data_IF_578299296425
#
_entry.id   IF_578299296425
#
_cell.length_a   1.000
_cell.length_b   1.000
_cell.length_c   1.000
_cell.angle_alpha   90.00
_cell.angle_beta   90.00
_cell.angle_gamma   90.00
#
_symmetry.space_group_name_H-M   'P 1'
#
loop_
_entity.id
_entity.type
_entity.pdbx_description
1 polymer ?
#
# COMPACT_ATOMS: atom_id res chain seq x y z
N UNK A 1 -8.06 -3.69 4.96
CA UNK A 1 -8.61 -4.31 5.93
C UNK A 1 -7.69 -5.76 4.75
N UNK A 2 -7.45 -6.90 5.63
CA UNK A 2 -6.67 -8.20 4.44
C UNK A 2 -8.19 -9.15 4.43
N UNK A 3 -8.19 -9.19 3.53
CA UNK A 3 -9.10 -10.55 3.33
C UNK A 3 -8.43 -11.92 2.63
N UNK A 4 -8.63 -13.05 3.19
CA UNK A 4 -7.93 -14.33 2.34
C UNK A 4 -8.44 -15.46 2.05
N UNK A 5 -8.92 -15.71 1.05
CA UNK A 5 -9.57 -17.32 -0.01
C UNK A 5 -8.44 -18.14 0.11
N UNK A 6 -9.03 -19.18 0.63
CA UNK A 6 -7.91 -20.35 1.25
C UNK A 6 -8.17 -21.39 0.06
N UNK A 7 -7.77 -22.07 -0.94
CA UNK A 7 -8.37 -23.30 -1.32
C UNK A 7 -7.24 -24.06 -0.98
N UNK A 8 -8.19 -25.13 -0.69
CA UNK A 8 -7.98 -26.37 0.21
C UNK A 8 -8.08 -27.87 -0.87
N UNK A 9 -7.19 -28.75 -0.17
CA UNK A 9 -7.54 -30.54 -1.15
C UNK A 9 -8.48 -31.75 -0.29
N UNK A 10 -9.84 -31.46 -1.12
CA UNK A 10 -10.53 -32.19 0.40
C UNK A 10 -11.03 -33.56 -0.44
N UNK A 11 -11.68 -34.38 0.38
CA UNK A 11 -11.77 -35.69 -0.05
C UNK A 11 -12.74 -36.01 -1.23
N UNK A 12 -12.85 -34.97 -1.46
CA UNK A 12 -13.94 -34.94 -2.84
C UNK A 12 -13.37 -34.59 -3.87
N UNK A 13 -11.94 -34.32 -4.07
CA UNK A 13 -11.29 -33.19 -4.93
C UNK A 13 -10.85 -31.85 -4.51
N UNK A 14 -9.85 -31.51 -5.33
CA UNK A 14 -9.33 -29.98 -4.93
C UNK A 14 -10.17 -29.07 -4.66
N UNK A 15 -10.41 -27.78 -4.34
CA UNK A 15 -11.14 -26.74 -4.71
C UNK A 15 -10.25 -25.43 -5.63
N UNK A 16 -10.69 -25.42 -6.47
CA UNK A 16 -9.81 -24.37 -7.78
C UNK A 16 -10.46 -23.03 -7.56
N UNK A 17 -9.72 -22.21 -7.63
CA UNK A 17 -9.70 -20.50 -7.50
C UNK A 17 -10.23 -20.57 -9.52
N UNK A 18 -11.31 -20.44 -9.79
CA UNK A 18 -11.79 -19.84 -11.29
C UNK A 18 -12.48 -18.70 -11.23
N UNK A 19 -12.67 -18.60 -12.42
CA UNK A 19 -14.43 -17.58 -12.54
C UNK A 19 -15.49 -18.19 -13.17
N UNK A 20 -15.37 -19.47 -13.15
CA UNK A 20 -16.55 -20.01 -13.62
C UNK A 20 -17.31 -20.31 -12.32
N UNK A 21 -18.22 -19.54 -11.87
CA UNK A 21 -18.87 -19.97 -10.79
C UNK A 21 -20.64 -20.07 -11.03
N UNK A 22 -21.01 -21.31 -10.31
CA UNK A 22 -22.28 -21.63 -10.80
C UNK A 22 -23.23 -20.57 -10.34
N UNK A 23 -24.35 -19.72 -10.75
CA UNK A 23 -25.38 -19.61 -10.37
C UNK A 23 -25.11 -17.90 -10.55
N UNK A 24 -23.55 -17.15 -10.84
CA UNK A 24 -23.77 -15.86 -10.75
C UNK A 24 -23.81 -15.33 -11.73
N UNK A 25 -24.64 -13.92 -12.05
CA UNK A 25 -24.70 -13.88 -13.44
C UNK A 25 -23.32 -12.70 -13.86
N UNK A 26 -23.04 -12.32 -15.33
CA UNK A 26 -21.98 -11.84 -16.03
C UNK A 26 -21.45 -10.38 -15.25
N UNK A 27 -22.56 -9.68 -14.86
CA UNK A 27 -21.98 -8.18 -13.64
C UNK A 27 -21.89 -8.67 -12.76
N UNK A 28 -20.97 -9.66 -12.55
CA UNK A 28 -20.32 -10.18 -10.80
C UNK A 28 -19.26 -10.78 -11.29
N UNK A 29 -18.89 -11.28 -12.47
CA UNK A 29 -17.97 -12.02 -12.86
C UNK A 29 -17.05 -10.95 -13.84
N UNK A 30 -17.49 -9.41 -13.77
CA UNK A 30 -16.48 -8.16 -14.24
C UNK A 30 -15.54 -7.62 -14.08
N UNK A 31 -15.54 -7.88 -12.92
CA UNK A 31 -14.69 -7.32 -11.73
C UNK A 31 -13.36 -8.71 -11.49
N UNK A 32 -13.36 -9.66 -11.89
CA UNK A 32 -12.94 -10.80 -11.85
C UNK A 32 -11.93 -10.78 -13.41
N UNK A 33 -10.62 -11.46 -12.92
CA UNK A 33 -9.89 -11.81 -14.59
C UNK A 33 -10.17 -13.25 -14.30
N UNK A 34 -9.63 -13.80 -15.48
CA UNK A 34 -9.55 -15.19 -16.84
C UNK A 34 -9.35 -15.88 -14.93
N UNK A 35 -8.63 -15.57 -14.17
CA UNK A 35 -8.15 -16.69 -12.70
C UNK A 35 -9.22 -16.90 -12.11
N UNK A 36 -10.46 -15.57 -11.74
CA UNK A 36 -11.46 -15.19 -10.78
C UNK A 36 -11.02 -14.69 -10.03
N UNK A 37 -9.71 -13.87 -9.94
CA UNK A 37 -9.53 -12.95 -9.15
C UNK A 37 -9.63 -11.52 -9.46
N UNK A 38 -9.71 -10.55 -8.10
CA UNK A 38 -10.54 -9.55 -8.41
C UNK A 38 -9.09 -8.78 -9.26
N UNK A 39 -9.37 -7.51 -9.60
CA UNK A 39 -8.41 -6.50 -10.26
C UNK A 39 -8.03 -5.62 -9.11
N UNK A 40 -6.60 -5.34 -9.32
CA UNK A 40 -5.91 -4.31 -8.50
C UNK A 40 -6.58 -2.66 -8.74
N UNK A 41 -7.07 -2.04 -7.73
CA UNK A 41 -7.73 -0.88 -8.31
C UNK A 41 -9.07 -1.06 -8.29
N UNK A 42 -10.14 -1.88 -8.42
CA UNK A 42 -10.97 -2.17 -8.72
C UNK A 42 -12.10 -1.46 -7.07
N UNK A 43 -13.39 -0.54 -7.37
CA UNK A 43 -13.82 -0.79 -6.18
C UNK A 43 -15.01 -1.68 -6.23
N UNK A 44 -15.31 -1.87 -4.61
CA UNK A 44 -15.97 -2.74 -4.16
C UNK A 44 -17.01 -2.56 -4.02
N UNK A 45 -17.88 -3.15 -3.36
CA UNK A 45 -19.04 -3.28 -2.55
C UNK A 45 -19.30 -4.44 -1.59
N UNK A 46 -20.05 -4.51 -0.34
CA UNK A 46 -20.48 -5.77 0.41
C UNK A 46 -21.27 -6.42 -0.86
N UNK A 47 -20.91 -7.53 -0.87
CA UNK A 47 -21.78 -8.88 -1.61
C UNK A 47 -20.41 -9.37 -2.99
N UNK A 48 -20.12 -8.32 -3.40
CA UNK A 48 -19.12 -8.12 -4.66
C UNK A 48 -17.93 -9.43 -4.16
N UNK A 49 -17.73 -10.07 -5.46
CA UNK A 49 -16.72 -11.26 -5.45
C UNK A 49 -15.25 -10.86 -5.29
N UNK A 50 -14.12 -11.09 -4.48
CA UNK A 50 -12.93 -10.98 -4.86
C UNK A 50 -12.52 -12.10 -5.34
N UNK A 51 -12.71 -13.18 -5.05
CA UNK A 51 -11.86 -14.94 -4.81
C UNK A 51 -12.79 -15.72 -5.48
N UNK A 52 -13.03 -16.06 -6.81
CA UNK A 52 -13.52 -16.92 -7.34
C UNK A 52 -13.28 -18.44 -6.72
N UNK A 53 -14.18 -18.88 -5.61
CA UNK A 53 -13.96 -20.50 -5.23
C UNK A 53 -15.14 -21.52 -6.00
N UNK A 54 -14.54 -22.80 -6.11
CA UNK A 54 -15.54 -23.56 -6.24
C UNK A 54 -15.00 -24.89 -5.46
N UNK A 55 -16.06 -25.20 -5.02
CA UNK A 55 -15.31 -26.89 -4.39
C UNK A 55 -16.42 -27.85 -4.85
N UNK A 56 -16.12 -28.98 -4.90
CA UNK A 56 -16.88 -30.33 -5.70
C UNK A 56 -17.39 -30.48 -4.74
N UNK A 57 -18.90 -30.92 -4.80
CA UNK A 57 -20.13 -31.41 -4.20
C UNK A 57 -19.94 -33.32 -4.71
N UNK A 58 -20.53 -33.51 -3.16
CA UNK A 58 -20.80 -34.79 -3.35
C UNK A 58 -22.25 -34.95 -4.17
N UNK A 59 -22.48 -36.46 -4.79
CA UNK A 59 -24.10 -36.15 -5.82
C UNK A 59 -25.37 -35.84 -4.69
N UNK A 60 -25.80 -35.05 -4.69
CA UNK A 60 -26.78 -34.86 -3.52
C UNK A 60 -28.32 -35.75 -4.29
N UNK A 61 -28.69 -36.27 -3.79
CA UNK A 61 -30.17 -37.18 -3.57
C UNK A 61 -31.28 -35.42 -3.95
N UNK A 62 -31.68 -35.66 -5.02
CA UNK A 62 -32.32 -34.52 -5.24
C UNK A 62 -33.96 -35.02 -4.84
N UNK A 63 -35.20 -34.02 -4.09
CA UNK A 63 -36.23 -34.55 -3.88
C UNK A 63 -37.01 -34.72 -5.49
N UNK A 64 -37.96 -35.37 -5.47
CA UNK A 64 -38.87 -35.33 -6.77
C UNK A 64 -39.50 -34.30 -7.19
N UNK A 65 -39.64 -33.06 -6.53
CA UNK A 65 -39.85 -31.74 -7.10
C UNK A 65 -38.59 -30.87 -7.83
N UNK A 66 -37.40 -31.13 -7.08
CA UNK A 66 -36.08 -30.46 -7.29
C UNK A 66 -35.74 -31.24 -8.59
N UNK A 67 -36.07 -32.65 -9.05
CA UNK A 67 -36.02 -33.58 -10.04
C UNK A 67 -37.35 -33.07 -11.23
N UNK A 68 -38.09 -32.92 -10.90
CA UNK A 68 -39.26 -32.41 -12.11
C UNK A 68 -38.37 -30.99 -12.29
N UNK A 69 -38.10 -29.72 -11.43
CA UNK A 69 -37.90 -28.84 -11.77
C UNK A 69 -36.48 -28.22 -13.16
N UNK A 70 -35.99 -29.46 -12.73
CA UNK A 70 -34.50 -29.57 -13.42
C UNK A 70 -35.00 -30.32 -14.61
N UNK A 71 -35.80 -31.27 -14.92
CA UNK A 71 -36.35 -31.54 -16.10
C UNK A 71 -37.60 -30.79 -16.87
N UNK A 72 -38.42 -29.97 -16.34
CA UNK A 72 -38.93 -28.48 -16.99
C UNK A 72 -37.87 -27.69 -17.92
N UNK A 73 -36.67 -27.07 -16.76
CA UNK A 73 -35.96 -26.03 -17.13
C UNK A 73 -34.26 -26.53 -17.86
N UNK A 74 -34.47 -27.71 -17.89
CA UNK A 74 -33.08 -28.64 -18.58
C UNK A 74 -31.81 -28.05 -17.88
N UNK A 75 -31.72 -27.16 -16.88
CA UNK A 75 -30.66 -27.35 -15.95
C UNK A 75 -29.49 -28.07 -15.78
N UNK A 76 -28.43 -28.05 -16.48
CA UNK A 76 -27.61 -29.68 -15.81
C UNK A 76 -27.29 -28.89 -14.37
N UNK A 77 -27.02 -30.46 -13.49
CA UNK A 77 -26.48 -30.55 -12.18
C UNK A 77 -25.33 -29.89 -12.27
N UNK A 78 -25.20 -28.51 -11.16
CA UNK A 78 -23.46 -28.26 -11.39
C UNK A 78 -22.89 -29.43 -10.01
N UNK A 79 -21.98 -29.97 -10.05
CA UNK A 79 -21.49 -30.69 -9.58
C UNK A 79 -20.60 -29.75 -8.25
N UNK A 80 -20.14 -28.72 -8.84
CA UNK A 80 -19.66 -27.51 -7.94
C UNK A 80 -20.18 -26.64 -7.26
N UNK A 81 -20.01 -26.59 -6.06
CA UNK A 81 -20.16 -25.21 -4.87
C UNK A 81 -19.39 -23.83 -5.10
N UNK A 82 -20.41 -22.81 -5.31
CA UNK A 82 -19.94 -21.69 -4.80
C UNK A 82 -19.27 -21.38 -3.56
N UNK A 83 -17.92 -21.76 -3.46
CA UNK A 83 -17.44 -21.34 -1.90
C UNK A 83 -16.12 -19.70 -2.00
N UNK A 84 -16.73 -19.03 -3.20
CA UNK A 84 -15.84 -18.09 -3.26
C UNK A 84 -16.23 -16.67 -2.51
N UNK A 85 -14.62 -16.22 -2.17
CA UNK A 85 -14.40 -14.76 -1.11
C UNK A 85 -15.67 -13.86 -1.35
N UNK A 86 -16.39 -13.07 -0.61
CA UNK A 86 -17.00 -11.75 -0.87
C UNK A 86 -16.37 -11.04 -0.16
N UNK A 87 -16.86 -9.59 -0.31
CA UNK A 87 -16.16 -8.54 0.35
C UNK A 87 -17.80 -8.57 1.34
N UNK A 88 -17.27 -8.40 2.95
CA UNK A 88 -17.84 -8.04 3.51
C UNK A 88 -19.56 -7.17 3.59
N UNK A 89 -20.31 -7.63 4.29
CA UNK A 89 -21.33 -6.67 4.14
C UNK A 89 -20.70 -5.21 5.06
N UNK A 90 -21.68 -4.00 4.17
CA UNK A 90 -21.50 -3.10 4.98
C UNK A 90 -20.15 -2.33 4.52
N UNK A 91 -18.89 -3.12 4.13
CA UNK A 91 -17.79 -2.53 3.87
C UNK A 91 -17.79 -1.86 2.18
N UNK A 92 -17.32 -0.93 2.18
CA UNK A 92 -16.88 -0.47 0.63
C UNK A 92 -15.66 -0.02 0.48
N UNK A 93 -15.18 -0.35 -0.60
CA UNK A 93 -13.36 0.07 -0.74
C UNK A 93 -12.77 0.04 -1.99
N UNK A 94 -11.70 0.04 -2.45
CA UNK A 94 -10.84 -0.17 -3.38
C UNK A 94 -9.96 -0.76 -3.03
N UNK A 95 -9.49 -2.31 -4.03
CA UNK A 95 -8.54 -3.24 -3.57
C UNK A 95 -7.42 -2.34 -3.69
N UNK A 96 -6.47 -2.32 -3.25
CA UNK A 96 -5.16 -1.90 -3.25
C UNK A 96 -3.86 -3.01 -3.79
N UNK A 97 -3.78 -3.77 -3.05
CA UNK A 97 -3.12 -4.78 -3.88
C UNK A 97 -3.65 -6.44 -3.72
N UNK A 98 -2.68 -7.70 -4.15
CA UNK A 98 -3.48 -8.99 -4.04
C UNK A 98 -2.25 -9.80 -4.29
N UNK A 99 -2.05 -10.57 -3.62
CA UNK A 99 -0.73 -11.56 -3.66
C UNK A 99 -1.69 -12.90 -3.33
N UNK A 100 -0.65 -13.84 -4.33
CA UNK A 100 -1.26 -15.57 -4.30
C UNK A 100 -0.24 -16.16 -3.56
N UNK A 101 -0.31 -16.68 -3.33
CA UNK A 101 0.57 -17.80 -2.06
C UNK A 101 0.41 -19.05 -3.07
N UNK A 102 1.52 -20.10 -3.94
CA UNK A 102 0.85 -21.42 -4.19
C UNK A 102 2.14 -22.01 -3.73
N UNK A 103 1.26 -23.61 -3.13
CA UNK A 103 2.59 -24.50 -3.27
C UNK A 103 3.06 -25.05 -3.70
N UNK A 104 4.46 -25.57 -3.52
CA UNK A 104 5.39 -26.30 -4.12
C UNK A 104 4.55 -27.39 -4.43
N UNK A 105 4.69 -27.62 -6.25
CA UNK A 105 4.34 -28.77 -6.80
C UNK A 105 3.05 -28.77 -7.46
N UNK A 106 2.07 -27.52 -7.12
CA UNK A 106 1.28 -26.93 -8.06
C UNK A 106 1.36 -26.22 -9.27
N UNK A 107 0.92 -26.32 -10.29
CA UNK A 107 1.10 -25.45 -11.32
C UNK A 107 0.43 -23.84 -11.03
N UNK A 108 1.23 -23.32 -11.57
CA UNK A 108 0.60 -21.43 -11.15
C UNK A 108 -0.12 -21.34 -12.10
N UNK A 109 -0.91 -20.13 -11.82
CA UNK A 109 -2.02 -19.93 -12.46
C UNK A 109 -1.39 -18.90 -13.36
N UNK A 110 -2.28 -18.35 -14.53
CA UNK A 110 -1.75 -17.10 -15.11
C UNK A 110 -1.86 -15.88 -14.28
N UNK A 111 -2.23 -15.16 -13.43
CA UNK A 111 -1.92 -14.58 -12.57
C UNK A 111 -0.73 -13.97 -11.60
N UNK A 112 -0.83 -15.54 -11.19
CA UNK A 112 0.23 -15.98 -10.27
C UNK A 112 1.40 -15.70 -10.80
N UNK A 113 2.03 -15.71 -12.18
CA UNK A 113 2.80 -15.42 -12.80
C UNK A 113 2.99 -14.34 -13.68
N UNK A 114 1.87 -13.70 -13.86
CA UNK A 114 1.95 -12.50 -14.33
C UNK A 114 2.23 -11.47 -12.90
N UNK A 115 2.20 -11.68 -11.69
CA UNK A 115 2.42 -10.89 -10.14
C UNK A 115 3.69 -11.73 -9.92
N UNK A 116 4.54 -12.34 -10.68
CA UNK A 116 5.90 -13.07 -10.13
C UNK A 116 6.51 -12.14 -11.58
N UNK A 117 6.22 -12.17 -12.44
CA UNK A 117 7.04 -11.56 -13.83
C UNK A 117 6.63 -10.17 -13.46
N UNK A 118 5.78 -9.16 -12.68
CA UNK A 118 5.79 -8.32 -12.27
C UNK A 118 7.23 -7.66 -11.11
N UNK A 119 6.82 -8.48 -9.91
CA UNK A 119 7.72 -8.97 -8.87
C UNK A 119 9.15 -8.90 -9.54
N UNK A 120 9.48 -9.53 -10.09
CA UNK A 120 10.85 -9.62 -10.68
C UNK A 120 11.79 -8.65 -11.56
N UNK A 121 10.79 -7.78 -12.09
CA UNK A 121 10.76 -6.33 -13.07
C UNK A 121 11.11 -5.66 -11.94
N UNK A 122 9.96 -5.31 -11.10
CA UNK A 122 10.43 -4.78 -9.90
C UNK A 122 11.49 -4.44 -9.07
N UNK A 123 11.44 -5.65 -8.91
CA UNK A 123 12.97 -6.28 -7.77
C UNK A 123 14.52 -5.78 -8.98
N UNK A 124 14.39 -6.13 -9.89
CA UNK A 124 15.38 -6.04 -10.98
C UNK A 124 15.66 -4.09 -11.45
N UNK A 125 14.45 -3.63 -11.48
CA UNK A 125 14.67 -2.24 -11.37
C UNK A 125 14.82 -1.49 -9.99
N UNK A 126 14.59 -1.60 -9.41
CA UNK A 126 14.85 -1.52 -7.70
C UNK A 126 16.48 -1.35 -7.60
N UNK A 127 16.67 -2.79 -7.53
CA UNK A 127 18.27 -3.03 -7.38
C UNK A 127 19.00 -2.24 -8.26
N UNK A 128 18.70 -2.21 -9.79
CA UNK A 128 19.23 -1.51 -10.84
C UNK A 128 19.59 0.04 -10.74
N UNK A 129 18.21 0.56 -10.04
CA UNK A 129 18.18 1.95 -9.64
C UNK A 129 19.73 2.50 -8.52
N UNK A 130 19.67 1.31 -7.52
CA UNK A 130 20.04 1.65 -6.46
C UNK A 130 21.77 1.46 -6.50
N UNK A 131 22.37 0.31 -7.34
CA UNK A 131 22.93 0.17 -7.95
C UNK A 131 23.95 1.50 -9.03
N UNK A 132 22.99 2.04 -9.86
CA UNK A 132 22.80 3.29 -10.69
C UNK A 132 23.83 4.55 -9.81
N UNK A 133 22.80 4.61 -8.79
CA UNK A 133 22.61 5.72 -7.79
C UNK A 133 24.44 5.75 -6.80
N UNK A 134 24.41 4.53 -6.63
CA UNK A 134 25.94 4.28 -5.71
C UNK A 134 27.18 4.64 -6.44
N UNK A 135 27.02 3.98 -7.87
CA UNK A 135 27.98 3.93 -9.16
C UNK A 135 28.34 5.39 -9.34
N UNK A 136 26.94 5.96 -9.41
CA UNK A 136 27.35 7.75 -9.93
C UNK A 136 28.10 8.17 -8.32
N UNK A 137 27.83 8.19 -7.33
CA UNK A 137 28.44 8.86 -6.31
C UNK A 137 29.95 8.21 -6.06
N UNK A 138 30.33 6.61 -6.33
CA UNK A 138 31.55 6.01 -6.42
C UNK A 138 32.07 7.06 -7.76
N UNK A 139 32.04 6.70 -8.52
CA UNK A 139 32.72 7.55 -10.04
C UNK A 139 33.03 9.20 -9.82
N UNK A 140 32.26 9.70 -8.53
CA UNK A 140 31.58 11.38 -8.53
C UNK A 140 33.13 11.67 -7.99
N UNK A 141 33.46 10.57 -7.15
CA UNK A 141 34.77 10.60 -5.89
C UNK A 141 35.91 10.12 -6.36
N UNK A 142 35.75 9.01 -7.40
CA UNK A 142 36.98 8.74 -8.53
C UNK A 142 37.40 10.13 -9.01
N UNK A 143 36.62 10.23 -10.13
CA UNK A 143 36.53 11.93 -10.62
C UNK A 143 37.52 12.67 -9.84
N UNK A 144 37.12 13.01 -8.68
CA UNK A 144 37.86 14.52 -7.48
C UNK A 144 39.23 14.01 -7.19
N UNK A 145 39.46 12.42 -7.18
CA UNK A 145 40.64 11.93 -6.59
C UNK A 145 41.80 12.15 -7.97
N UNK A 146 41.51 11.64 -9.27
CA UNK A 146 41.69 11.98 -10.56
C UNK A 146 42.28 13.28 -11.03
N UNK A 147 41.76 13.68 -10.57
CA UNK A 147 41.55 15.71 -10.72
C UNK A 147 42.34 16.06 -9.88
N UNK A 148 42.32 15.86 -8.58
CA UNK A 148 43.38 15.82 -7.69
C UNK A 148 45.07 15.51 -7.98
N UNK A 149 44.90 14.58 -8.42
CA UNK A 149 46.12 13.65 -9.11
C UNK A 149 46.40 13.86 -10.05
N UNK A 150 46.00 14.81 -10.72
CA UNK A 150 47.08 15.86 -11.92
C UNK A 150 46.24 15.13 -13.43
N UNK A 151 45.50 14.34 -13.43
CA UNK A 151 44.47 14.10 -14.45
C UNK A 151 44.15 15.48 -15.18
N UNK A 152 43.61 15.90 -16.09
CA UNK A 152 43.05 17.01 -16.56
C UNK A 152 41.55 16.57 -17.51
N UNK A 153 40.92 17.22 -16.67
CA UNK A 153 39.17 16.91 -16.71
C UNK A 153 38.54 17.12 -18.10
N UNK A 154 39.32 17.68 -18.62
CA UNK A 154 38.77 17.65 -20.75
C UNK A 154 39.29 15.99 -21.11
N UNK A 155 39.95 15.48 -20.58
CA UNK A 155 40.41 14.22 -21.10
C UNK A 155 40.14 13.09 -20.24
N UNK A 156 39.22 13.13 -19.26
CA UNK A 156 38.09 12.40 -18.40
C UNK A 156 36.86 12.21 -18.74
N UNK A 157 36.36 13.79 -19.06
CA UNK A 157 34.98 13.90 -19.63
C UNK A 157 34.82 12.60 -20.68
N UNK A 158 35.87 12.60 -21.71
CA UNK A 158 35.55 11.82 -23.12
C UNK A 158 36.02 10.61 -22.93
N UNK A 159 36.34 9.87 -21.85
CA UNK A 159 36.87 8.29 -21.44
C UNK A 159 35.62 7.95 -21.15
N UNK A 160 35.05 6.47 -21.43
CA UNK A 160 33.89 5.90 -20.87
C UNK A 160 34.52 5.63 -19.10
N UNK A 161 33.34 5.52 -18.43
CA UNK A 161 33.45 5.84 -16.67
C UNK A 161 34.32 4.27 -16.98
N UNK A 162 33.72 3.04 -17.26
CA UNK A 162 34.99 1.56 -17.14
C UNK A 162 36.07 1.87 -17.15
N UNK A 163 36.74 2.67 -17.82
CA UNK A 163 37.77 2.68 -18.20
C UNK A 163 38.77 4.19 -17.14
N UNK A 164 37.73 4.58 -16.29
CA UNK A 164 38.53 5.75 -15.21
C UNK A 164 39.35 4.84 -14.04
N UNK A 165 38.72 3.11 -14.13
CA UNK A 165 39.17 2.02 -12.96
C UNK A 165 41.33 2.28 -13.41
N UNK A 166 41.18 2.10 -15.16
CA UNK A 166 41.95 1.57 -15.26
C UNK A 166 43.44 2.84 -15.51
N UNK A 167 43.13 3.67 -14.94
CA UNK A 167 44.00 4.89 -14.83
C UNK A 167 45.24 5.05 -13.44
N UNK A 168 46.01 4.81 -14.18
CA UNK A 168 46.86 4.82 -12.87
C UNK A 168 47.61 6.44 -12.44
N UNK A 169 47.83 6.35 -10.99
CA UNK A 169 48.22 7.89 -10.59
C UNK A 169 49.75 7.93 -9.96
N UNK A 170 50.78 9.09 -10.52
CA UNK A 170 51.50 9.12 -9.80
C UNK A 170 52.08 9.22 -8.41
N UNK A 171 50.94 9.95 -7.71
CA UNK A 171 50.36 9.64 -5.98
C UNK A 171 50.06 8.58 -5.37
N UNK A 172 51.43 8.30 -5.17
CA UNK A 172 50.78 7.05 -3.92
C UNK A 172 49.93 6.78 -2.91
N UNK A 173 49.71 7.67 -2.68
CA UNK A 173 48.17 8.28 -1.66
C UNK A 173 47.16 8.11 -2.15
N UNK A 174 46.93 8.60 -3.26
CA UNK A 174 45.80 8.77 -3.81
C UNK A 174 45.57 7.44 -5.19
N UNK A 175 46.75 7.14 -5.20
CA UNK A 175 46.35 5.15 -6.17
C UNK A 175 45.88 4.22 -5.44
N UNK A 176 46.27 4.41 -4.31
CA UNK A 176 46.20 3.57 -2.80
C UNK A 176 44.06 3.84 -2.56
N UNK A 177 43.62 5.42 -2.59
CA UNK A 177 42.41 5.48 -2.25
C UNK A 177 41.88 4.94 -4.16
N UNK A 178 42.10 5.28 -5.11
CA UNK A 178 41.67 5.24 -6.59
C UNK A 178 41.50 3.50 -6.21
N UNK A 179 42.70 2.64 -5.85
CA UNK A 179 42.73 0.66 -5.40
C UNK A 179 41.15 0.48 -4.77
N UNK A 180 41.29 1.10 -3.25
CA UNK A 180 40.36 1.55 -2.74
C UNK A 180 39.03 1.51 -2.93
N UNK A 181 38.33 2.39 -3.65
CA UNK A 181 37.31 2.45 -4.51
C UNK A 181 36.98 1.54 -5.59
N UNK A 182 38.02 1.42 -6.03
CA UNK A 182 37.77 0.22 -7.16
C UNK A 182 37.61 -1.39 -6.72
N UNK A 183 38.22 -1.86 -5.69
CA UNK A 183 37.22 -2.66 -4.90
C UNK A 183 36.43 -2.74 -4.24
N UNK A 184 35.94 -1.12 -3.86
CA UNK A 184 34.32 -1.20 -3.31
C UNK A 184 33.55 -1.19 -4.65
N UNK A 185 34.03 -0.77 -5.78
CA UNK A 185 32.68 -1.07 -6.87
C UNK A 185 32.57 -2.50 -7.08
N UNK A 186 33.74 -3.52 -7.23
CA UNK A 186 33.79 -4.89 -7.46
C UNK A 186 32.92 -5.38 -6.21
N UNK A 187 33.10 -4.93 -4.94
CA UNK A 187 32.52 -5.66 -4.10
C UNK A 187 30.96 -5.10 -4.17
N UNK A 188 30.79 -4.26 -4.71
CA UNK A 188 29.20 -3.74 -4.65
C UNK A 188 28.58 -4.80 -5.97
N UNK A 189 29.06 -4.75 -6.91
CA UNK A 189 28.52 -5.26 -7.99
C UNK A 189 28.89 -6.85 -7.87
N UNK A 190 29.34 -7.32 -7.10
CA UNK A 190 29.39 -8.50 -6.44
C UNK A 190 28.42 -9.03 -5.44
N UNK A 191 27.93 -7.69 -4.85
CA UNK A 191 26.68 -7.94 -3.77
C UNK A 191 25.31 -8.12 -4.11
N UNK A 192 25.64 -6.86 -5.30
CA UNK A 192 24.43 -6.51 -6.44
C UNK A 192 24.28 -7.97 -6.88
N UNK A 193 24.81 -8.99 -7.71
CA UNK A 193 24.62 -10.06 -7.90
C UNK A 193 23.90 -11.22 -7.27
N UNK A 194 24.40 -11.11 -6.08
CA UNK A 194 24.01 -12.25 -5.17
C UNK A 194 22.87 -11.64 -4.64
N UNK A 195 22.58 -10.74 -4.24
CA UNK A 195 21.46 -10.10 -3.45
C UNK A 195 19.96 -9.86 -5.18
N UNK A 196 20.25 -9.62 -6.77
CA UNK A 196 19.66 -10.12 -7.28
C UNK A 196 19.54 -11.54 -7.55
N UNK A 197 19.86 -12.54 -7.84
CA UNK A 197 19.91 -13.94 -7.39
C UNK A 197 19.04 -14.41 -6.41
N UNK A 198 19.60 -14.01 -4.88
CA UNK A 198 18.63 -13.99 -3.67
C UNK A 198 17.45 -13.63 -3.79
N UNK A 199 17.28 -12.18 -4.09
CA UNK A 199 15.81 -12.23 -4.76
C UNK A 199 14.85 -12.41 -5.76
N UNK A 200 15.53 -13.32 -6.74
CA UNK A 200 14.98 -14.10 -7.87
C UNK A 200 14.44 -15.45 -6.62
N UNK A 201 15.52 -16.20 -6.52
CA UNK A 201 15.23 -17.26 -5.95
C UNK A 201 14.29 -17.34 -4.86
N UNK A 202 13.89 -15.89 -4.10
CA UNK A 202 12.73 -16.21 -2.86
C UNK A 202 11.30 -15.77 -3.84
N UNK A 203 11.34 -15.50 -4.83
CA UNK A 203 10.03 -14.66 -5.71
C UNK A 203 9.61 -16.43 -6.29
N UNK A 204 10.40 -16.56 -7.26
CA UNK A 204 10.39 -18.18 -7.84
C UNK A 204 10.00 -19.07 -6.95
N UNK A 205 10.47 -19.82 -5.83
CA UNK A 205 10.01 -20.68 -5.02
C UNK A 205 8.70 -20.78 -4.04
N UNK A 206 7.93 -21.94 -4.38
CA UNK A 206 6.79 -21.93 -4.13
C UNK A 206 6.71 -21.55 -2.61
N UNK A 207 5.69 -21.32 -1.94
CA UNK A 207 5.36 -21.00 -0.94
C UNK A 207 5.34 -22.13 0.21
N UNK A 208 5.95 -22.12 1.34
CA UNK A 208 5.28 -23.15 2.03
C UNK A 208 4.02 -22.94 3.35
N UNK A 209 3.37 -24.03 2.31
CA UNK A 209 1.77 -23.70 3.15
C UNK A 209 1.15 -24.94 3.89
N UNK A 210 0.78 -24.61 4.95
CA UNK A 210 0.21 -25.39 6.02
C UNK A 210 -0.77 -26.86 5.41
N UNK A 211 -0.66 -27.97 6.13
CA UNK A 211 -0.74 -29.28 5.11
C UNK A 211 -2.39 -29.00 4.75
N UNK A 212 -2.43 -29.75 3.39
CA UNK A 212 -3.86 -29.65 2.74
C UNK A 212 -4.24 -28.39 1.80
N UNK A 213 -3.89 -26.91 2.24
CA UNK A 213 -3.54 -25.58 1.47
C UNK A 213 -2.93 -25.81 0.18
N UNK A 214 -3.89 -25.71 -1.05
CA UNK A 214 -3.24 -26.00 -2.46
C UNK A 214 -2.33 -24.45 -2.72
N UNK A 215 -3.36 -23.46 -2.31
CA UNK A 215 -3.46 -22.03 -2.95
C UNK A 215 -3.97 -20.91 -1.80
N UNK A 216 -3.20 -19.84 -1.53
CA UNK A 216 -4.02 -18.53 -0.93
C UNK A 216 -4.03 -17.24 -1.43
N UNK A 217 -5.03 -16.77 -1.54
CA UNK A 217 -5.13 -15.31 -2.31
C UNK A 217 -5.64 -14.57 -1.15
N UNK A 218 -4.85 -13.25 -1.07
CA UNK A 218 -4.84 -12.43 -0.02
C UNK A 218 -5.11 -11.61 -0.72
N UNK A 219 -6.03 -10.81 -0.45
CA UNK A 219 -6.91 -9.46 -1.03
C UNK A 219 -6.86 -8.25 -0.17
N UNK A 220 -5.89 -7.13 0.02
CA UNK A 220 -6.00 -5.93 0.76
C UNK A 220 -7.22 -4.97 0.44
N UNK A 221 -7.83 -4.68 1.19
CA UNK A 221 -9.14 -3.96 0.66
C UNK A 221 -8.57 -2.11 1.68
N UNK A 222 -8.28 -1.38 0.42
CA UNK A 222 -8.35 0.12 1.22
C UNK A 222 -9.73 0.58 1.80
N UNK A 223 -10.19 0.96 2.96
CA UNK A 223 -11.19 1.81 3.16
C UNK A 223 -11.90 2.43 3.55
N UNK A 224 -12.15 3.72 2.91
CA UNK A 224 -12.10 5.14 3.51
C UNK A 224 -13.35 4.95 4.00
N UNK A 225 -13.11 5.38 6.07
CA UNK A 225 -14.48 5.58 6.59
C UNK A 225 -14.66 6.84 6.71
N UNK A 226 -15.36 7.17 6.22
CA UNK A 226 -15.67 8.94 6.69
C UNK A 226 -16.85 8.60 8.63
N UNK A 227 -16.08 9.83 9.13
CA UNK A 227 -16.55 10.09 10.26
C UNK A 227 -18.25 10.24 9.79
N UNK A 228 -18.61 9.45 11.17
CA UNK A 228 -20.39 9.29 11.24
C UNK A 228 -21.10 9.54 12.94
N UNK A 229 -22.46 9.53 12.87
CA UNK A 229 -22.68 9.57 14.25
C UNK A 229 -22.52 8.10 14.72
N UNK A 230 -22.77 8.35 16.36
CA UNK A 230 -22.42 6.94 16.38
C UNK A 230 -20.19 6.66 16.26
N UNK A 231 -19.73 7.24 15.76
CA UNK A 231 -18.53 7.64 15.81
C UNK A 231 -17.88 7.59 17.45
N UNK A 232 -17.05 7.33 18.06
CA UNK A 232 -16.50 8.00 19.26
C UNK A 232 -15.19 8.70 19.40
N UNK A 233 -15.34 10.13 19.86
CA UNK A 233 -13.95 11.14 19.74
C UNK A 233 -14.25 11.21 21.40
N UNK A 234 -12.46 11.48 21.53
CA UNK A 234 -11.97 11.86 23.15
C UNK A 234 -10.90 12.97 22.67
N UNK A 235 -10.91 14.03 23.67
CA UNK A 235 -9.59 14.72 23.59
C UNK A 235 -8.94 14.39 24.51
N UNK A 236 -7.33 14.83 25.10
CA UNK A 236 -6.45 14.19 25.79
C UNK A 236 -6.38 14.50 27.26
N UNK A 237 -7.57 15.35 27.65
CA UNK A 237 -8.03 15.84 28.56
C UNK A 237 -9.24 14.03 29.27
N UNK A 238 -9.28 13.42 29.25
CA UNK A 238 -10.30 12.09 29.10
C UNK A 238 -12.20 12.80 29.15
N UNK A 239 -12.06 13.67 28.05
CA UNK A 239 -13.33 13.95 27.70
C UNK A 239 -13.68 13.33 26.98
N UNK A 240 -14.16 11.89 26.78
CA UNK A 240 -15.25 11.13 25.68
C UNK A 240 -16.64 11.58 25.11
N UNK A 241 -16.50 11.59 23.97
CA UNK A 241 -18.16 12.10 23.24
C UNK A 241 -18.47 10.79 22.30
N UNK A 242 -19.36 10.87 22.39
CA UNK A 242 -19.91 9.89 20.75
C UNK A 242 -20.57 11.01 20.06
N UNK A 243 -21.30 11.23 19.04
CA UNK A 243 -21.15 11.89 17.93
C UNK A 243 -22.39 11.72 17.49
N UNK A 244 -23.15 12.69 17.88
CA UNK A 244 -25.18 12.52 18.10
C UNK A 244 -25.42 13.07 16.59
N UNK A 245 -24.48 14.13 15.99
CA UNK A 245 -25.20 14.67 14.96
C UNK A 245 -23.77 15.45 13.79
N UNK A 246 -24.23 15.30 12.98
CA UNK A 246 -23.83 16.44 11.78
C UNK A 246 -24.55 17.57 11.32
N UNK A 247 -24.16 18.40 11.85
CA UNK A 247 -25.15 19.80 11.26
C UNK A 247 -24.71 20.33 10.00
N UNK A 248 -25.08 21.10 8.95
CA UNK A 248 -25.30 21.36 7.90
C UNK A 248 -23.88 23.10 8.72
N UNK A 249 -23.37 23.53 8.03
CA UNK A 249 -22.24 24.67 8.39
C UNK A 249 -23.49 26.07 8.49
N UNK A 250 -24.37 26.22 8.02
CA UNK A 250 -25.99 27.49 8.04
C UNK A 250 -26.36 27.08 9.45
N UNK A 251 -25.87 25.96 10.06
CA UNK A 251 -26.75 26.00 11.34
C UNK A 251 -25.49 25.65 12.41
N UNK A 252 -24.40 26.16 12.27
CA UNK A 252 -23.17 25.90 13.23
C UNK A 252 -23.24 27.72 13.81
N UNK A 253 -23.22 27.82 14.87
CA UNK A 253 -22.89 28.86 15.64
C UNK A 253 -21.22 29.41 15.22
N UNK A 254 -21.51 30.86 15.14
CA UNK A 254 -20.46 31.79 13.93
C UNK A 254 -20.43 32.77 14.99
N UNK A 255 -18.80 33.02 14.44
CA UNK A 255 -18.17 34.61 15.06
C UNK A 255 -18.63 35.91 14.40
N UNK A 256 -18.54 37.23 14.83
CA UNK A 256 -18.54 38.20 14.14
C UNK A 256 -18.17 38.17 12.67
N UNK A 257 -17.30 37.46 12.52
CA UNK A 257 -16.40 37.56 11.19
C UNK A 257 -16.89 36.67 10.43
N UNK A 258 -17.88 35.84 10.85
CA UNK A 258 -18.56 34.46 9.92
C UNK A 258 -18.18 33.54 10.03
N UNK A 259 -16.91 33.43 10.58
CA UNK A 259 -16.80 31.76 10.95
C UNK A 259 -17.63 30.66 12.04
N UNK A 260 -17.58 30.10 11.27
CA UNK A 260 -18.55 29.14 11.72
C UNK A 260 -17.12 28.30 13.05
N UNK A 261 -17.99 27.66 13.64
CA UNK A 261 -17.28 26.53 14.87
C UNK A 261 -17.34 24.95 14.17
N UNK A 262 -16.10 24.42 14.01
CA UNK A 262 -16.50 23.05 13.86
C UNK A 262 -17.05 21.58 14.82
N UNK A 263 -16.71 22.07 15.86
CA UNK A 263 -17.29 21.43 17.01
C UNK A 263 -18.06 21.89 18.36
N UNK A 264 -19.42 21.26 18.75
CA UNK A 264 -20.02 22.28 19.82
C UNK A 264 -19.81 20.93 20.97
N UNK A 265 -19.31 21.56 22.42
CA UNK A 265 -18.96 20.48 23.41
C UNK A 265 -20.14 21.47 24.67
N UNK A 266 -20.87 19.61 25.18
CA UNK A 266 -21.12 20.62 26.48
C UNK A 266 -20.60 21.21 27.51
N UNK A 267 -20.56 22.28 28.18
CA UNK A 267 -20.12 23.04 29.33
C UNK A 267 -20.15 22.10 30.52
N UNK A 268 -21.32 21.52 30.73
CA UNK A 268 -22.03 20.79 31.92
C UNK A 268 -20.80 19.77 31.88
N UNK A 269 -20.32 19.09 31.25
CA UNK A 269 -19.36 17.91 31.32
C UNK A 269 -17.69 18.38 32.18
N UNK A 270 -17.49 19.29 32.02
CA UNK A 270 -16.06 19.74 32.43
C UNK A 270 -16.29 19.89 34.40
N UNK A 271 -17.04 20.81 34.38
CA UNK A 271 -17.43 20.90 36.58
C UNK A 271 -16.99 19.35 36.99
N UNK A 272 -17.76 18.73 36.50
CA UNK A 272 -18.45 17.35 37.03
C UNK A 272 -17.08 16.60 36.86
N UNK A 273 -16.55 16.49 35.82
CA UNK A 273 -15.00 15.83 35.79
C UNK A 273 -13.81 16.63 36.12
N UNK A 274 -13.71 17.65 36.48
CA UNK A 274 -12.95 18.50 37.28
C UNK A 274 -11.55 18.31 36.35
N UNK A 275 -11.65 18.36 34.72
CA UNK A 275 -10.61 18.46 33.72
C UNK A 275 -10.52 19.91 33.46
N UNK A 276 -10.34 20.76 33.88
CA UNK A 276 -10.05 22.02 33.29
C UNK A 276 -8.83 22.37 32.50
N UNK A 277 -8.10 21.32 32.45
CA UNK A 277 -6.78 21.49 31.26
C UNK A 277 -7.30 21.52 29.92
N UNK A 278 -8.61 20.93 29.76
CA UNK A 278 -9.27 21.28 28.36
C UNK A 278 -9.82 22.92 27.93
N UNK A 279 -10.16 23.33 28.97
CA UNK A 279 -10.08 25.24 29.17
C UNK A 279 -9.10 25.94 28.92
N UNK A 280 -7.76 25.24 29.36
CA UNK A 280 -6.63 26.27 29.55
C UNK A 280 -6.36 25.81 27.75
N UNK A 281 -6.41 24.47 27.39
CA UNK A 281 -6.29 23.97 25.98
C UNK A 281 -6.91 24.60 25.03
N UNK A 282 -7.96 25.02 25.11
CA UNK A 282 -8.59 25.52 24.71
C UNK A 282 -8.33 27.52 24.48
N UNK A 283 -7.79 27.96 25.11
CA UNK A 283 -7.59 29.15 25.33
C UNK A 283 -6.40 29.47 24.56
N UNK A 284 -5.17 28.39 25.04
CA UNK A 284 -3.87 28.37 24.92
C UNK A 284 -4.15 28.18 23.03
N UNK A 285 -4.70 26.84 22.55
CA UNK A 285 -5.36 26.60 20.77
C UNK A 285 -5.38 28.23 20.87
N UNK A 286 -6.84 28.49 21.20
CA UNK A 286 -7.38 29.58 20.38
C UNK A 286 -6.30 31.36 20.26
N UNK A 287 -5.57 31.46 21.08
CA UNK A 287 -4.31 32.03 20.99
C UNK A 287 -3.38 31.83 19.80
N UNK A 288 -2.73 30.46 19.67
CA UNK A 288 -2.06 30.12 19.08
C UNK A 288 -2.71 30.27 17.66
N UNK A 289 -4.28 29.92 17.42
CA UNK A 289 -4.86 30.44 16.19
C UNK A 289 -4.68 31.76 15.51
N UNK A 290 -4.80 32.81 16.88
CA UNK A 290 -4.97 34.13 16.45
C UNK A 290 -3.06 34.67 15.85
N UNK A 291 -2.13 34.30 16.21
CA UNK A 291 -0.95 34.31 16.28
C UNK A 291 -0.77 33.47 14.56
N UNK A 292 -0.91 32.46 14.51
CA UNK A 292 -1.14 31.84 13.32
C UNK A 292 -1.56 32.57 12.25
N UNK A 293 -2.96 33.27 12.31
CA UNK A 293 -3.92 33.89 11.61
C UNK A 293 -3.20 35.11 10.98
N UNK A 294 -2.76 36.27 11.98
CA UNK A 294 -1.60 37.04 11.84
C UNK A 294 -0.28 36.92 10.81
N UNK A 295 0.33 35.66 11.09
CA UNK A 295 1.22 35.65 10.20
C UNK A 295 1.19 35.37 9.27
N UNK A 296 -0.43 34.27 8.95
CA UNK A 296 -0.88 34.05 7.83
C UNK A 296 -1.40 34.94 6.42
N UNK A 297 -1.60 36.01 7.65
CA UNK A 297 -2.09 37.45 6.96
C UNK A 297 -1.05 38.47 6.56
N UNK A 298 0.19 38.44 7.14
CA UNK A 298 1.67 38.92 6.74
C UNK A 298 1.79 38.36 5.52
N UNK A 299 1.86 37.15 5.02
CA UNK A 299 2.35 35.90 4.41
C UNK A 299 1.16 36.30 2.84
N UNK A 300 0.21 36.35 2.74
CA UNK A 300 -0.24 36.69 2.18
C UNK A 300 -0.40 38.20 1.46
N UNK A 301 -0.01 39.26 2.32
CA UNK A 301 0.45 40.71 1.66
C UNK A 301 1.61 40.78 1.33
N UNK A 302 2.46 39.67 0.85
CA UNK A 302 3.83 39.60 1.20
C UNK A 302 4.77 40.95 1.25
N UNK A 303 4.48 40.57 2.52
CA UNK A 303 5.37 41.74 3.76
C UNK A 303 7.14 40.83 4.02
N UNK A 304 7.64 42.09 4.23
CA UNK A 304 8.86 42.07 4.44
C UNK A 304 9.53 40.60 5.04
N UNK A 305 10.40 40.21 4.82
CA UNK A 305 11.19 39.09 5.66
C UNK A 305 11.71 39.80 6.93
N UNK A 306 12.11 41.39 7.37
CA UNK A 306 12.45 41.47 8.30
C UNK A 306 11.36 41.50 9.10
N UNK A 307 9.99 42.17 8.83
CA UNK A 307 8.47 42.21 9.77
C UNK A 307 8.49 41.03 9.95
N UNK A 308 8.14 39.72 9.34
CA UNK A 308 7.89 38.80 9.68
C UNK A 308 8.62 38.31 11.07
N UNK A 309 9.77 38.25 10.85
CA UNK A 309 10.91 37.36 11.54
C UNK A 309 11.05 38.02 13.07
N UNK A 310 10.54 39.55 12.86
CA UNK A 310 10.04 40.51 14.24
C UNK A 310 8.86 40.06 14.79
N UNK A 311 7.98 40.02 13.74
CA UNK A 311 6.90 39.38 14.64
C UNK A 311 6.71 38.01 15.32
N UNK A 312 7.95 37.31 14.49
CA UNK A 312 7.80 35.67 15.09
C UNK A 312 8.49 35.52 16.29
N UNK A 313 9.38 36.35 16.40
CA UNK A 313 10.77 36.46 17.25
C UNK A 313 9.60 36.94 19.06
N UNK A 314 8.84 37.84 18.69
CA UNK A 314 8.11 38.26 19.84
C UNK A 314 7.05 38.02 20.14
N UNK A 315 6.26 36.98 19.76
CA UNK A 315 5.68 36.33 19.76
C UNK A 315 5.69 34.53 20.28
#
# INVERSE_FOLDING_TARGET
QELACVSRDTKLGPEEITADIPNVGEAALSKLDESGIVYIGAEVTGGDILVGKVTPKGETQLTPEEKLLRAIFGEKASDVKDSSLRVPNGVSGTVIDVQVFTRDGVEKDKRALEIEEMQLKQAKKDLSEELQILEAGLFSRIYAVLVAGGVEADKLDKLPRDRWLELGLTDEEKQNQLEQLAEQYDELKHEFEKKLEAKRRKITQGDDLAPGVLKIVKVYLAVKRRIQPGDKMAGRHGNKGVISKINPIEDMPHDANGTPVDIVLNPLGVPSRMNIGQILETHLGMAAKGIGDKINAMLKQQQEVAKLREFIQRA
#
